data_IF_610506345554
#
_entry.id   IF_610506345554
#
_cell.length_a   1.000
_cell.length_b   1.000
_cell.length_c   1.000
_cell.angle_alpha   90.00
_cell.angle_beta   90.00
_cell.angle_gamma   90.00
#
_symmetry.space_group_name_H-M   'P 1'
#
loop_
_entity.id
_entity.type
_entity.pdbx_description
1 polymer ?
#
# COMPACT_ATOMS: atom_id res chain seq x y z
N UNK A 1 -92.31 29.78 36.18
CA UNK A 1 -91.89 30.11 34.98
C UNK A 1 -91.06 29.70 34.60
N UNK A 2 -90.82 28.49 33.93
CA UNK A 2 -90.16 28.17 32.77
C UNK A 2 -88.45 28.77 32.60
N UNK A 3 -87.65 28.05 32.24
CA UNK A 3 -87.34 26.89 31.43
C UNK A 3 -86.24 26.55 31.24
N UNK A 4 -85.89 25.00 31.00
CA UNK A 4 -85.37 24.34 30.67
C UNK A 4 -83.80 24.83 30.18
N UNK A 5 -82.89 24.17 30.27
CA UNK A 5 -82.18 23.49 29.27
C UNK A 5 -81.15 22.72 30.35
N UNK A 6 -80.83 20.92 29.65
CA UNK A 6 -79.94 20.36 29.78
C UNK A 6 -78.39 20.35 28.72
N UNK A 7 -77.33 20.30 29.39
CA UNK A 7 -76.35 19.05 28.97
C UNK A 7 -75.22 18.93 30.06
N UNK A 8 -75.16 18.09 30.51
CA UNK A 8 -73.70 17.63 31.31
C UNK A 8 -73.19 17.14 29.78
N UNK A 9 -71.79 17.50 29.43
CA UNK A 9 -70.55 16.56 28.74
C UNK A 9 -69.77 15.90 30.15
N UNK A 10 -70.20 14.46 30.09
CA UNK A 10 -68.92 13.74 30.59
C UNK A 10 -67.92 13.70 28.99
N UNK A 11 -66.88 14.50 28.79
CA UNK A 11 -66.33 13.82 27.70
C UNK A 11 -65.04 13.77 28.16
N UNK A 12 -64.65 12.36 27.81
CA UNK A 12 -63.77 11.66 28.21
C UNK A 12 -62.93 12.06 27.52
N UNK A 13 -61.74 13.28 27.48
CA UNK A 13 -60.88 13.43 26.12
C UNK A 13 -59.67 13.14 26.46
N UNK A 14 -59.39 12.20 26.10
CA UNK A 14 -57.69 12.09 25.89
C UNK A 14 -57.40 12.92 25.18
N UNK A 15 -56.50 13.98 25.52
CA UNK A 15 -55.85 14.61 24.84
C UNK A 15 -54.66 14.46 23.77
N UNK A 16 -55.11 13.28 23.12
CA UNK A 16 -53.81 13.22 22.18
C UNK A 16 -53.28 14.54 21.21
N UNK A 17 -52.31 15.06 21.75
CA UNK A 17 -51.79 16.17 21.23
C UNK A 17 -50.93 15.70 20.21
N UNK A 18 -51.55 15.40 19.04
CA UNK A 18 -50.73 15.70 18.10
C UNK A 18 -50.16 16.60 17.56
N UNK A 19 -48.55 16.90 18.03
CA UNK A 19 -48.62 18.18 16.95
C UNK A 19 -47.21 17.95 15.67
N UNK A 20 -47.64 17.93 14.74
CA UNK A 20 -46.66 18.18 13.56
C UNK A 20 -45.95 19.72 13.08
N UNK A 21 -44.37 19.45 13.67
CA UNK A 21 -44.38 20.60 13.31
C UNK A 21 -43.81 21.09 12.86
N UNK A 22 -44.08 21.77 11.53
CA UNK A 22 -43.11 21.79 9.91
C UNK A 22 -42.28 23.15 10.59
N UNK A 23 -41.38 22.62 10.62
CA UNK A 23 -40.12 23.71 10.80
C UNK A 23 -39.91 24.05 9.37
N UNK A 24 -40.25 24.97 8.75
CA UNK A 24 -39.05 25.70 7.87
C UNK A 24 -38.89 26.84 7.68
N UNK A 25 -37.21 26.10 7.75
CA UNK A 25 -36.04 27.59 7.68
C UNK A 25 -36.31 28.31 6.57
N UNK A 26 -37.39 28.66 6.23
CA UNK A 26 -37.11 29.60 4.98
C UNK A 26 -35.77 30.75 4.44
N UNK A 27 -35.45 31.32 6.04
CA UNK A 27 -33.89 31.84 5.87
C UNK A 27 -33.14 32.00 6.85
N UNK A 28 -32.81 30.80 6.16
CA UNK A 28 -31.15 30.43 6.72
C UNK A 28 -29.81 31.33 6.19
N UNK A 29 -29.72 32.07 6.91
CA UNK A 29 -28.71 32.97 6.10
C UNK A 29 -27.26 32.15 5.73
N UNK A 30 -27.29 31.12 7.10
CA UNK A 30 -25.82 30.38 7.17
C UNK A 30 -26.35 28.39 6.37
N UNK A 31 -26.71 28.64 5.78
CA UNK A 31 -27.01 27.45 5.27
C UNK A 31 -26.87 27.31 3.56
N UNK A 32 -26.51 28.29 3.16
CA UNK A 32 -25.76 28.31 2.03
C UNK A 32 -23.88 28.47 2.53
N UNK A 33 -23.87 29.14 3.38
CA UNK A 33 -22.26 28.55 3.87
C UNK A 33 -22.14 27.05 4.35
N UNK A 34 -22.99 26.65 5.06
CA UNK A 34 -22.60 25.05 5.73
C UNK A 34 -23.06 23.94 4.30
N UNK A 35 -23.88 24.65 3.61
CA UNK A 35 -23.92 23.52 2.15
C UNK A 35 -22.80 23.66 1.22
N UNK A 36 -22.39 25.06 1.30
CA UNK A 36 -21.24 25.53 0.58
C UNK A 36 -19.80 24.60 1.31
N UNK A 37 -19.91 24.43 2.41
CA UNK A 37 -18.37 23.77 3.56
C UNK A 37 -18.66 22.05 3.42
N UNK A 38 -19.67 22.04 2.78
CA UNK A 38 -20.09 20.63 2.70
C UNK A 38 -19.59 20.10 1.63
N UNK A 39 -19.70 21.02 0.36
CA UNK A 39 -19.88 20.72 -0.94
C UNK A 39 -18.10 20.74 -0.85
N UNK A 40 -17.38 21.52 -0.28
CA UNK A 40 -15.79 21.97 -0.81
C UNK A 40 -14.69 20.89 0.53
N UNK A 41 -15.66 20.12 1.77
CA UNK A 41 -15.15 18.71 2.11
C UNK A 41 -15.40 17.33 1.30
N UNK A 42 -16.12 17.75 0.88
CA UNK A 42 -16.31 16.45 -0.33
C UNK A 42 -15.50 16.83 -1.14
N UNK A 43 -15.24 17.53 -1.79
CA UNK A 43 -14.23 18.02 -2.93
C UNK A 43 -13.07 17.71 -2.46
N UNK A 44 -12.53 18.28 -1.46
CA UNK A 44 -11.24 17.54 -0.73
C UNK A 44 -11.05 16.18 -0.88
N UNK A 45 -12.10 15.44 0.18
CA UNK A 45 -12.14 13.90 0.26
C UNK A 45 -11.71 13.22 -1.21
N UNK A 46 -12.55 13.82 -2.53
CA UNK A 46 -12.17 13.50 -3.75
C UNK A 46 -10.78 13.49 -4.13
N UNK A 47 -10.14 14.76 -3.87
CA UNK A 47 -8.82 14.86 -4.06
C UNK A 47 -8.06 14.00 -3.28
N UNK A 48 -8.04 14.14 -2.33
CA UNK A 48 -7.75 13.20 -0.91
C UNK A 48 -7.65 11.71 -1.84
N UNK A 49 -8.50 10.81 -2.22
CA UNK A 49 -8.84 9.48 -2.76
C UNK A 49 -8.53 9.30 -3.84
N UNK A 50 -8.39 10.28 -4.50
CA UNK A 50 -7.81 9.90 -6.47
C UNK A 50 -6.10 10.10 -6.13
N UNK A 51 -4.98 11.30 -5.11
CA UNK A 51 -3.74 10.91 -4.87
C UNK A 51 -3.61 9.72 -4.19
N UNK A 52 -4.46 9.04 -2.92
CA UNK A 52 -3.96 7.83 -2.86
C UNK A 52 -4.03 7.04 -3.70
N UNK A 53 -5.10 6.83 -4.81
CA UNK A 53 -5.01 5.81 -5.84
C UNK A 53 -3.68 6.05 -6.83
N UNK A 54 -2.81 7.52 -6.62
CA UNK A 54 -2.07 7.52 -7.61
C UNK A 54 -1.01 6.93 -6.96
N UNK A 55 -0.93 7.69 -5.70
CA UNK A 55 0.54 7.33 -5.13
C UNK A 55 0.32 5.20 -4.94
N UNK A 56 -0.60 4.93 -4.71
CA UNK A 56 -0.48 3.38 -4.84
C UNK A 56 -0.08 2.58 -6.01
N UNK A 57 -0.76 3.55 -7.17
CA UNK A 57 -0.55 3.17 -8.57
C UNK A 57 1.30 3.88 -8.91
N UNK A 58 1.65 4.39 -8.80
CA UNK A 58 3.48 4.67 -8.77
C UNK A 58 4.33 3.48 -7.96
N UNK A 59 3.67 3.22 -6.56
CA UNK A 59 4.17 2.01 -5.87
C UNK A 59 4.38 1.26 -6.43
N UNK A 60 3.26 0.29 -6.93
CA UNK A 60 2.87 -0.76 -7.56
C UNK A 60 4.16 -0.79 -9.00
N UNK A 61 3.63 0.23 -9.67
CA UNK A 61 5.07 0.21 -11.20
C UNK A 61 6.54 0.32 -10.44
N UNK A 62 7.08 1.51 -9.33
CA UNK A 62 8.33 1.27 -8.94
C UNK A 62 8.08 -0.30 -8.66
N UNK A 63 7.90 -0.69 -7.80
CA UNK A 63 8.00 -2.43 -7.26
C UNK A 63 8.21 -3.26 -8.30
N UNK A 64 7.29 -3.39 -8.69
CA UNK A 64 7.04 -4.28 -10.26
C UNK A 64 8.30 -3.91 -10.80
N UNK A 65 8.96 -2.85 -11.53
CA UNK A 65 10.28 -2.05 -12.07
C UNK A 65 11.09 -2.92 -11.21
N UNK A 66 11.40 -2.70 -9.98
CA UNK A 66 12.39 -3.25 -9.64
C UNK A 66 12.78 -4.76 -9.14
N UNK A 67 11.34 -5.88 -9.19
CA UNK A 67 11.06 -6.82 -9.08
C UNK A 67 11.80 -7.57 -10.35
N UNK A 68 11.55 -6.73 -11.50
CA UNK A 68 11.83 -7.39 -13.33
C UNK A 68 13.29 -6.88 -12.86
N UNK A 69 14.19 -5.80 -12.39
CA UNK A 69 15.41 -5.45 -12.59
C UNK A 69 16.23 -6.59 -11.72
N UNK A 70 15.78 -7.31 -10.76
CA UNK A 70 16.37 -8.66 -9.18
C UNK A 70 16.72 -9.57 -10.04
N UNK A 71 15.55 -9.45 -10.75
CA UNK A 71 15.23 -10.94 -11.94
C UNK A 71 16.72 -11.40 -13.60
N UNK A 72 16.59 -10.12 -13.25
CA UNK A 72 17.87 -10.06 -14.76
C UNK A 72 19.34 -10.06 -13.77
N UNK A 73 19.62 -9.16 -12.68
CA UNK A 73 20.90 -9.15 -11.82
C UNK A 73 20.95 -10.36 -11.18
N UNK A 74 19.91 -11.42 -11.36
CA UNK A 74 20.49 -12.73 -10.27
C UNK A 74 20.89 -13.26 -11.51
N UNK A 75 20.35 -13.56 -12.72
CA UNK A 75 20.64 -14.14 -13.63
C UNK A 75 22.43 -13.18 -14.29
N UNK A 76 22.46 -12.35 -14.48
CA UNK A 76 24.32 -12.06 -14.29
C UNK A 76 24.82 -11.99 -13.10
N UNK A 77 24.38 -11.91 -12.16
CA UNK A 77 25.41 -12.51 -10.65
C UNK A 77 25.35 -14.33 -11.14
N UNK A 78 24.61 -15.10 -10.96
CA UNK A 78 24.94 -16.26 -11.05
C UNK A 78 25.89 -16.77 -12.73
N UNK A 79 26.44 -15.92 -13.62
CA UNK A 79 26.85 -15.77 -14.62
C UNK A 79 28.42 -15.32 -14.07
N UNK A 80 28.41 -14.06 -12.94
CA UNK A 80 29.65 -13.79 -12.44
C UNK A 80 30.29 -14.81 -11.51
N UNK A 81 29.30 -15.46 -10.46
CA UNK A 81 29.83 -16.41 -9.99
C UNK A 81 30.33 -17.42 -10.73
N UNK A 82 30.08 -17.95 -11.92
CA UNK A 82 30.60 -19.13 -12.51
C UNK A 82 31.70 -18.60 -12.98
N UNK A 83 31.87 -17.74 -13.53
CA UNK A 83 33.13 -17.17 -13.99
C UNK A 83 34.28 -16.71 -13.13
N UNK A 84 34.18 -16.82 -11.54
CA UNK A 84 34.84 -16.06 -10.67
C UNK A 84 35.16 -17.54 -10.03
N UNK A 85 34.13 -18.92 -10.17
CA UNK A 85 34.49 -20.07 -9.90
C UNK A 85 35.48 -20.60 -11.30
N UNK A 86 35.33 -20.58 -11.79
CA UNK A 86 36.36 -20.66 -13.48
C UNK A 86 37.72 -20.78 -12.99
N UNK A 87 37.70 -19.01 -12.56
CA UNK A 87 39.14 -18.61 -12.68
C UNK A 87 40.01 -19.25 -11.46
N UNK A 88 39.38 -18.58 -10.14
CA UNK A 88 39.28 -19.50 -9.39
C UNK A 88 40.11 -21.35 -9.04
N UNK A 89 39.67 -21.92 -9.64
CA UNK A 89 39.87 -23.25 -10.06
C UNK A 89 40.66 -23.31 -11.17
N UNK A 90 40.75 -22.33 -11.87
CA UNK A 90 42.46 -22.10 -12.30
C UNK A 90 43.57 -22.54 -11.54
N UNK A 91 43.43 -21.35 -10.79
CA UNK A 91 44.53 -20.75 -10.11
C UNK A 91 44.87 -21.73 -8.52
N UNK A 92 44.13 -22.94 -8.47
CA UNK A 92 44.22 -23.80 -8.04
C UNK A 92 45.15 -24.69 -8.46
N UNK A 93 44.80 -25.13 -9.94
CA UNK A 93 45.62 -25.81 -10.34
C UNK A 93 46.93 -25.38 -10.27
N UNK A 94 46.64 -24.07 -10.67
CA UNK A 94 48.11 -23.65 -10.82
C UNK A 94 49.58 -23.76 -9.81
N UNK A 95 48.41 -23.33 -8.10
CA UNK A 95 49.14 -23.17 -7.45
C UNK A 95 49.61 -24.89 -6.95
N UNK A 96 48.47 -25.75 -7.02
CA UNK A 96 49.11 -27.44 -6.77
C UNK A 96 50.75 -27.63 -7.90
N UNK A 97 50.35 -26.90 -8.75
CA UNK A 97 51.83 -27.15 -9.94
C UNK A 97 52.81 -26.48 -9.21
N UNK A 98 52.77 -25.57 -8.15
CA UNK A 98 53.61 -24.38 -8.19
C UNK A 98 53.93 -23.59 -8.69
N UNK A 99 52.98 -23.68 -9.87
CA UNK A 99 53.30 -22.24 -10.81
C UNK A 99 52.84 -20.70 -10.46
N UNK A 100 51.73 -21.05 -9.17
CA UNK A 100 50.90 -19.88 -8.82
C UNK A 100 51.25 -19.69 -7.34
N UNK A 101 51.16 -18.49 -6.32
CA UNK A 101 51.69 -18.23 -5.14
C UNK A 101 50.44 -18.35 -4.48
N UNK A 102 50.09 -18.69 -3.46
CA UNK A 102 49.30 -18.39 -2.19
C UNK A 102 48.49 -17.11 -2.11
N UNK A 103 48.87 -16.08 -2.14
CA UNK A 103 48.54 -14.51 -2.41
C UNK A 103 47.54 -14.54 -3.28
N UNK A 104 47.89 -15.06 -4.52
CA UNK A 104 46.97 -14.92 -6.29
C UNK A 104 46.00 -15.96 -5.85
N UNK A 105 45.99 -17.06 -5.31
CA UNK A 105 44.84 -18.20 -5.01
C UNK A 105 43.76 -17.51 -4.11
N UNK A 106 44.49 -16.72 -2.76
CA UNK A 106 43.48 -16.13 -1.96
C UNK A 106 42.48 -15.42 -2.63
N UNK A 107 43.16 -14.70 -3.21
CA UNK A 107 42.38 -13.00 -4.14
C UNK A 107 41.10 -13.95 -4.80
N UNK A 108 41.20 -14.81 -5.71
CA UNK A 108 40.66 -15.40 -6.70
C UNK A 108 39.53 -15.96 -6.11
N UNK A 109 39.66 -16.99 -4.79
CA UNK A 109 38.95 -17.53 -3.78
C UNK A 109 37.91 -16.28 -2.93
N UNK A 110 38.20 -15.40 -2.41
CA UNK A 110 37.29 -14.08 -2.10
C UNK A 110 37.04 -13.37 -3.59
N UNK A 111 37.59 -13.47 -4.96
CA UNK A 111 36.71 -12.77 -5.65
C UNK A 111 35.22 -14.13 -6.12
N UNK A 112 35.20 -15.51 -5.95
CA UNK A 112 34.51 -16.02 -6.02
C UNK A 112 33.28 -16.03 -4.62
N UNK A 113 33.86 -15.89 -3.63
CA UNK A 113 33.14 -15.90 -2.07
C UNK A 113 32.02 -14.76 -2.53
N UNK A 114 32.95 -13.35 -2.50
CA UNK A 114 31.86 -12.33 -3.01
C UNK A 114 31.31 -11.96 -3.88
N UNK A 115 31.06 -12.79 -5.47
CA UNK A 115 29.86 -13.15 -6.28
C UNK A 115 28.91 -13.40 -5.63
N UNK A 116 29.19 -14.95 -4.78
CA UNK A 116 28.06 -16.03 -4.03
C UNK A 116 27.39 -15.05 -2.91
N UNK A 117 28.00 -13.96 -2.26
CA UNK A 117 27.44 -13.20 -0.84
C UNK A 117 26.16 -12.06 -2.16
N UNK A 118 26.89 -11.65 -3.42
CA UNK A 118 26.61 -10.60 -4.00
C UNK A 118 24.64 -11.24 -4.26
N UNK A 119 24.86 -12.70 -5.07
CA UNK A 119 23.68 -13.33 -5.41
C UNK A 119 22.89 -13.27 -4.36
N UNK A 120 23.64 -14.18 -3.14
CA UNK A 120 22.61 -14.58 -2.03
C UNK A 120 22.06 -13.21 -1.72
N UNK A 121 22.73 -12.07 -1.12
CA UNK A 121 21.49 -10.62 -0.66
C UNK A 121 20.67 -10.29 -2.18
N UNK A 122 20.95 -10.16 -2.81
CA UNK A 122 20.01 -9.94 -3.83
C UNK A 122 19.26 -10.69 -4.10
N UNK A 123 19.24 -12.24 -4.08
CA UNK A 123 18.09 -13.33 -4.09
C UNK A 123 17.02 -13.02 -3.20
N UNK A 124 17.52 -12.44 -1.31
CA UNK A 124 16.76 -12.38 -0.51
C UNK A 124 16.24 -10.84 -0.97
N UNK A 125 16.36 -10.05 -1.74
CA UNK A 125 15.90 -8.81 -1.85
C UNK A 125 14.91 -8.69 -2.53
N UNK A 126 15.24 -9.71 -3.95
CA UNK A 126 14.35 -10.34 -5.00
C UNK A 126 12.76 -10.63 -4.74
N UNK A 127 13.07 -11.88 -3.47
CA UNK A 127 12.45 -12.38 -2.63
C UNK A 127 10.86 -11.44 -1.66
N UNK A 128 11.99 -10.44 -1.49
CA UNK A 128 11.00 -9.34 -0.40
C UNK A 128 10.34 -8.88 -1.16
N UNK A 129 10.74 -8.18 -2.54
CA UNK A 129 10.33 -7.22 -3.39
C UNK A 129 8.89 -8.11 -4.07
N UNK A 130 9.26 -8.94 -4.70
CA UNK A 130 8.18 -10.10 -5.13
C UNK A 130 6.89 -10.32 -3.75
N UNK A 131 7.28 -10.79 -3.04
CA UNK A 131 6.19 -10.61 -1.85
C UNK A 131 5.34 -9.71 -1.32
N UNK A 132 5.91 -8.74 -1.29
CA UNK A 132 5.51 -6.82 -1.22
C UNK A 132 4.39 -7.01 -2.33
N UNK A 133 5.00 -6.93 -3.71
CA UNK A 133 4.24 -6.98 -4.69
C UNK A 133 3.05 -7.63 -4.69
N UNK A 134 3.15 -9.31 -4.59
CA UNK A 134 1.97 -10.07 -4.18
C UNK A 134 0.86 -9.36 -3.60
N UNK A 135 1.57 -9.03 -1.84
CA UNK A 135 0.65 -8.81 -1.59
C UNK A 135 -0.34 -7.08 -1.49
N UNK A 136 0.58 -6.26 -2.51
CA UNK A 136 0.07 -5.03 -2.55
C UNK A 136 -1.49 -5.33 -3.85
N UNK A 137 -0.78 -6.19 -5.01
CA UNK A 137 -1.78 -6.54 -5.88
C UNK A 137 -3.09 -7.21 -5.08
N UNK A 138 -3.15 -7.91 -4.17
CA UNK A 138 -4.03 -8.89 -3.34
C UNK A 138 -4.61 -7.85 -2.22
N UNK A 139 -4.40 -6.37 -2.13
CA UNK A 139 -5.33 -5.74 -1.19
C UNK A 139 -4.89 -5.77 0.42
N UNK A 140 -4.10 -6.26 0.96
CA UNK A 140 -3.99 -7.26 2.09
C UNK A 140 -3.08 -5.92 3.10
N UNK A 141 -2.27 -5.07 2.44
CA UNK A 141 -1.40 -4.11 3.00
C UNK A 141 -2.26 -3.11 3.09
N UNK A 142 -3.21 -2.71 2.93
CA UNK A 142 -3.88 -1.34 2.87
C UNK A 142 -5.44 -1.58 3.48
N UNK A 143 -6.03 -2.92 4.02
CA UNK A 143 -7.58 -2.58 5.30
C UNK A 143 -7.17 -1.74 6.51
#
# INVERSE_FOLDING_TARGET
>A
MNDRSTKTPTGNGNQNIFTVGIMSNIFYGGLKYKLLSLSVRDRILNIQKYRESLNLNQNLESLYTSVFYDIDRLKAYKKQIQSSYDIYEKYLKAYKMGLSNFVILDKYYYDYINATNNYIQTKYNAYMNFKLLEHLIKGDLYR
#
